data_IF_054580678793
#
_entry.id   IF_054580678793
#
_cell.length_a   1.000
_cell.length_b   1.000
_cell.length_c   1.000
_cell.angle_alpha   90.00
_cell.angle_beta   90.00
_cell.angle_gamma   90.00
#
_symmetry.space_group_name_H-M   'P 1'
#
loop_
_entity.id
_entity.type
_entity.pdbx_description
1 polymer ?
#
# COMPACT_ATOMS: atom_id res chain seq x y z
N UNK A 1 1.50 29.59 14.78
CA UNK A 1 0.87 29.48 14.07
C UNK A 1 -0.88 28.90 13.86
N UNK A 2 -1.70 29.50 13.51
CA UNK A 2 -2.93 29.01 14.04
C UNK A 2 -3.82 28.65 12.81
N UNK A 3 -4.08 27.35 12.89
CA UNK A 3 -4.54 26.59 11.90
C UNK A 3 -6.10 26.75 12.70
N UNK A 4 -6.85 27.17 11.39
CA UNK A 4 -7.82 27.39 11.70
C UNK A 4 -8.94 26.59 10.76
N UNK A 5 -10.20 25.71 12.09
CA UNK A 5 -10.37 24.69 11.43
C UNK A 5 -11.90 24.84 11.19
N UNK A 6 -11.42 24.45 8.87
CA UNK A 6 -12.37 25.00 8.02
C UNK A 6 -13.69 24.12 8.06
N UNK A 7 -13.58 22.86 9.43
CA UNK A 7 -14.77 21.96 9.56
C UNK A 7 -16.10 23.14 10.38
N UNK A 8 -15.51 23.62 11.01
CA UNK A 8 -16.23 24.62 12.24
C UNK A 8 -16.92 25.94 11.44
N UNK A 9 -16.22 26.05 10.48
CA UNK A 9 -17.16 27.15 9.60
C UNK A 9 -17.85 26.31 8.76
N UNK A 10 -17.38 25.48 8.49
CA UNK A 10 -18.53 24.15 7.49
C UNK A 10 -20.10 24.25 7.94
N UNK A 11 -19.92 23.60 9.45
CA UNK A 11 -20.83 23.28 10.49
C UNK A 11 -21.99 24.22 10.48
N UNK A 12 -21.46 25.70 10.20
CA UNK A 12 -22.01 26.89 10.37
C UNK A 12 -23.18 27.25 8.86
N UNK A 13 -22.32 26.51 7.99
CA UNK A 13 -23.04 26.77 6.41
C UNK A 13 -21.84 27.64 5.66
N UNK A 14 -20.78 28.03 6.39
CA UNK A 14 -20.05 28.55 5.21
C UNK A 14 -19.09 27.76 4.26
N UNK A 15 -19.33 27.25 2.62
CA UNK A 15 -18.70 26.79 2.17
C UNK A 15 -17.31 27.25 1.46
N UNK A 16 -15.99 26.67 2.12
CA UNK A 16 -14.91 27.19 2.31
C UNK A 16 -14.66 26.24 0.50
N UNK A 17 -14.22 27.33 -0.36
CA UNK A 17 -13.82 26.43 -1.57
C UNK A 17 -12.85 26.34 -1.78
N UNK A 18 -11.72 26.84 -0.81
CA UNK A 18 -10.15 26.12 -0.53
C UNK A 18 -10.03 24.98 0.04
N UNK A 19 -9.25 24.30 -0.75
CA UNK A 19 -9.18 22.99 -0.09
C UNK A 19 -8.27 22.98 1.56
N UNK A 20 -8.95 22.57 2.41
CA UNK A 20 -7.93 22.89 3.69
C UNK A 20 -6.62 22.00 3.91
N UNK A 21 -5.33 22.31 3.97
CA UNK A 21 -4.06 21.56 3.93
C UNK A 21 -4.25 20.65 4.92
N UNK A 22 -5.20 20.60 6.03
CA UNK A 22 -5.73 19.73 6.97
C UNK A 22 -6.83 18.46 6.40
N UNK A 23 -7.28 18.52 5.79
CA UNK A 23 -8.14 17.79 4.66
C UNK A 23 -7.38 16.45 4.00
N UNK A 24 -5.67 17.10 3.71
CA UNK A 24 -4.44 16.22 3.79
C UNK A 24 -4.24 15.38 4.86
N UNK A 25 -4.06 15.80 5.60
CA UNK A 25 -4.15 14.73 7.06
C UNK A 25 -5.06 14.41 8.08
N UNK A 26 -6.42 14.46 7.64
CA UNK A 26 -7.56 13.92 7.62
C UNK A 26 -7.81 12.79 7.60
N UNK A 27 -8.67 11.37 8.19
CA UNK A 27 -9.07 10.37 7.76
C UNK A 27 -8.03 9.35 7.36
N UNK A 28 -7.10 9.67 7.08
CA UNK A 28 -5.53 8.70 7.71
C UNK A 28 -5.96 7.59 8.37
N UNK A 29 -5.44 8.01 9.51
CA UNK A 29 -6.16 6.77 10.49
C UNK A 29 -6.98 5.83 10.41
N UNK A 30 -8.44 6.70 10.39
CA UNK A 30 -9.94 5.78 9.74
C UNK A 30 -9.45 4.84 8.96
N UNK A 31 -8.76 5.51 7.41
CA UNK A 31 -8.58 4.90 6.17
C UNK A 31 -8.31 3.24 6.78
N UNK A 32 -6.85 3.80 7.70
CA UNK A 32 -5.84 2.41 7.49
C UNK A 32 -6.63 1.49 9.05
N UNK A 33 -7.31 2.12 9.52
CA UNK A 33 -7.95 1.49 10.47
C UNK A 33 -8.92 0.49 9.76
N UNK A 34 -9.95 1.08 8.93
CA UNK A 34 -10.72 0.24 7.75
C UNK A 34 -10.31 -0.80 7.07
N UNK A 35 -8.48 -0.55 6.28
CA UNK A 35 -7.79 -0.97 5.72
C UNK A 35 -7.35 -2.25 6.39
N UNK A 36 -6.96 -2.39 8.05
CA UNK A 36 -6.22 -3.51 8.85
C UNK A 36 -7.94 -4.45 9.03
N UNK A 37 -8.87 -4.02 9.16
CA UNK A 37 -10.44 -4.59 9.43
C UNK A 37 -10.44 -5.73 8.00
N UNK A 38 -10.60 -5.06 7.31
CA UNK A 38 -11.00 -5.14 5.28
C UNK A 38 -9.98 -6.62 5.45
N UNK A 39 -8.49 -6.04 5.56
CA UNK A 39 -7.37 -7.09 5.27
C UNK A 39 -7.38 -8.59 6.03
N UNK A 40 -7.43 -8.05 7.96
CA UNK A 40 -7.86 -9.04 8.49
C UNK A 40 -8.86 -10.00 8.32
N UNK A 41 -10.13 -9.60 8.00
CA UNK A 41 -11.62 -10.64 7.53
C UNK A 41 -10.71 -11.15 6.09
N UNK A 42 -10.34 -10.37 5.19
CA UNK A 42 -10.33 -10.78 3.37
C UNK A 42 -9.34 -12.25 3.66
N UNK A 43 -8.11 -11.97 4.64
CA UNK A 43 -7.23 -13.36 5.15
C UNK A 43 -7.75 -14.89 5.79
N UNK A 44 -8.56 -13.98 6.53
CA UNK A 44 -9.56 -15.00 7.16
C UNK A 44 -10.48 -16.21 6.11
N UNK A 45 -10.94 -15.16 5.40
CA UNK A 45 -12.09 -15.81 4.41
C UNK A 45 -11.40 -16.39 2.72
N UNK A 46 -9.82 -15.75 2.99
CA UNK A 46 -9.57 -16.93 1.58
C UNK A 46 -7.90 -17.66 2.19
N UNK A 47 -7.66 -17.81 3.59
CA UNK A 47 -6.70 -18.07 3.80
C UNK A 47 -5.53 -18.19 3.85
N UNK A 48 -5.32 -17.09 2.91
CA UNK A 48 -3.70 -16.23 2.65
C UNK A 48 -3.27 -15.12 3.42
N UNK A 49 -2.30 -14.70 3.48
CA UNK A 49 -1.42 -13.74 4.14
C UNK A 49 -1.33 -12.45 2.89
N UNK A 50 -1.91 -11.75 2.92
CA UNK A 50 -1.37 -10.52 1.75
C UNK A 50 -0.78 -9.27 2.48
N UNK A 51 0.85 -9.22 1.76
CA UNK A 51 1.33 -7.69 2.58
C UNK A 51 0.61 -6.66 0.98
N UNK A 52 0.89 -5.21 1.63
CA UNK A 52 0.23 -4.22 1.48
C UNK A 52 1.39 -3.21 0.52
N UNK A 53 0.52 -2.71 -0.62
CA UNK A 53 1.35 -1.79 -1.77
C UNK A 53 0.51 -0.83 -1.68
N UNK A 54 1.11 0.72 -2.14
CA UNK A 54 0.21 1.76 -2.06
C UNK A 54 0.80 2.20 -3.64
N UNK A 55 -0.41 2.70 -4.52
CA UNK A 55 0.37 3.72 -5.55
C UNK A 55 1.29 4.91 -5.05
N UNK A 56 1.00 5.58 -4.22
CA UNK A 56 1.97 7.05 -3.64
C UNK A 56 2.41 6.59 -2.62
N UNK A 57 3.71 7.05 -2.33
CA UNK A 57 4.60 7.20 -1.10
C UNK A 57 3.82 7.69 0.27
N UNK A 58 3.09 8.97 0.35
CA UNK A 58 2.45 9.34 1.07
C UNK A 58 0.93 8.55 2.14
N UNK A 59 0.48 8.08 0.96
CA UNK A 59 -0.30 6.70 1.29
C UNK A 59 0.27 5.59 2.27
N UNK A 60 1.77 5.14 1.56
CA UNK A 60 2.32 4.00 2.10
C UNK A 60 2.64 3.90 3.18
N UNK A 61 3.34 5.57 3.51
CA UNK A 61 3.78 5.90 4.77
C UNK A 61 2.56 6.15 5.51
N UNK A 62 1.84 6.68 5.23
CA UNK A 62 0.43 6.95 6.56
C UNK A 62 -0.01 5.49 6.96
N UNK A 63 -0.25 4.74 5.99
CA UNK A 63 -0.26 3.22 6.06
C UNK A 63 0.36 2.62 6.95
N UNK A 64 1.50 2.76 6.90
CA UNK A 64 2.83 2.16 7.68
C UNK A 64 2.90 3.02 8.87
N UNK A 65 2.56 4.55 9.06
CA UNK A 65 2.35 4.68 10.47
C UNK A 65 1.10 4.41 11.16
N UNK A 66 -0.11 4.38 10.70
CA UNK A 66 -0.95 4.00 11.16
C UNK A 66 -1.55 2.31 11.99
N UNK A 67 -1.16 1.84 10.79
CA UNK A 67 -0.88 0.52 11.55
C UNK A 67 -0.74 0.17 12.92
N UNK A 68 -1.80 -0.99 13.46
CA UNK A 68 -1.64 -1.17 14.41
C UNK A 68 -0.36 -2.66 13.91
N UNK A 69 -0.67 -3.54 13.15
CA UNK A 69 -0.18 -4.55 13.12
C UNK A 69 0.95 -4.43 12.16
N UNK A 70 2.28 -3.75 12.40
CA UNK A 70 2.78 -4.11 11.19
C UNK A 70 4.00 -5.03 11.00
N UNK A 71 3.18 -5.83 10.27
CA UNK A 71 3.86 -7.46 9.60
C UNK A 71 4.72 -6.76 8.77
N UNK A 72 6.41 -6.46 9.21
CA UNK A 72 7.48 -6.28 8.60
C UNK A 72 7.91 -7.83 7.84
N UNK A 73 8.46 -7.75 7.01
CA UNK A 73 8.80 -8.89 6.38
C UNK A 73 10.86 -9.42 6.82
N UNK A 74 11.13 -7.89 7.27
CA UNK A 74 12.77 -8.35 7.61
C UNK A 74 12.94 -6.63 8.89
N UNK A 75 14.73 -6.90 8.56
CA UNK A 75 14.77 -5.55 9.17
C UNK A 75 14.65 -4.25 7.94
N UNK A 76 14.21 -3.26 8.52
CA UNK A 76 14.46 -1.79 7.84
C UNK A 76 12.88 -2.09 6.85
N UNK A 77 12.25 -3.14 6.69
CA UNK A 77 10.98 -3.32 5.36
C UNK A 77 9.68 -3.12 6.36
N UNK A 78 9.08 -2.01 5.41
CA UNK A 78 7.84 -1.31 5.61
C UNK A 78 6.84 -2.43 5.77
N UNK A 79 6.04 -1.85 6.74
CA UNK A 79 4.47 -2.46 6.57
C UNK A 79 3.74 -2.73 5.26
N UNK A 80 3.86 -1.39 4.44
CA UNK A 80 3.60 -0.75 3.07
C UNK A 80 4.17 -0.57 2.22
N UNK A 81 4.45 -1.31 1.21
CA UNK A 81 5.15 -1.09 0.08
C UNK A 81 4.87 0.11 -0.74
N UNK A 82 5.65 0.81 -1.57
CA UNK A 82 5.41 1.60 -2.77
C UNK A 82 5.00 0.29 -3.98
N UNK A 83 4.47 0.81 -5.23
CA UNK A 83 4.59 0.27 -6.52
C UNK A 83 5.86 0.36 -6.76
N UNK A 84 6.66 -0.53 -7.31
CA UNK A 84 7.76 -0.60 -8.12
C UNK A 84 7.81 0.69 -8.84
N UNK A 85 9.06 1.46 -9.10
CA UNK A 85 9.23 2.36 -9.77
C UNK A 85 11.07 2.85 -9.82
N UNK A 86 11.41 2.72 -11.36
CA UNK A 86 12.66 3.02 -11.43
C UNK A 86 13.06 4.01 -11.06
N UNK A 87 12.87 5.35 -10.71
CA UNK A 87 12.86 6.73 -9.95
C UNK A 87 13.30 6.79 -8.87
N UNK A 88 14.83 7.06 -8.23
CA UNK A 88 15.32 7.67 -6.79
C UNK A 88 14.83 8.73 -6.60
N UNK A 89 13.23 9.50 -6.46
CA UNK A 89 12.48 10.69 -5.99
C UNK A 89 13.11 11.06 -4.60
N UNK A 90 13.42 10.42 -3.93
CA UNK A 90 13.16 10.63 -2.55
C UNK A 90 14.08 9.71 -1.58
N UNK A 91 13.50 9.65 -0.50
CA UNK A 91 14.79 9.43 0.87
C UNK A 91 13.86 7.67 1.23
N UNK A 92 12.27 7.79 0.29
CA UNK A 92 11.81 6.14 0.74
C UNK A 92 12.24 5.01 -0.36
N UNK A 93 12.88 5.39 -1.70
CA UNK A 93 13.85 5.38 -2.66
C UNK A 93 14.65 3.93 -1.86
N UNK A 94 14.98 4.83 -0.85
CA UNK A 94 16.09 3.24 -0.15
C UNK A 94 15.54 2.36 0.71
N UNK A 95 14.30 2.43 1.06
CA UNK A 95 13.53 1.71 1.75
C UNK A 95 13.51 0.07 1.26
N UNK A 96 13.90 -1.25 1.98
CA UNK A 96 13.77 -2.26 1.39
C UNK A 96 12.40 -2.71 0.56
N UNK A 97 12.56 -2.90 -0.38
CA UNK A 97 11.43 -3.17 -2.16
C UNK A 97 10.85 -4.23 -1.69
N UNK A 98 10.06 -4.49 -2.43
CA UNK A 98 8.99 -5.96 -2.70
C UNK A 98 9.52 -6.84 -3.60
N UNK A 99 10.10 -5.91 -4.67
CA UNK A 99 10.69 -6.24 -6.03
C UNK A 99 12.29 -6.26 -5.73
N UNK A 100 12.71 -6.44 -4.78
CA UNK A 100 14.10 -6.23 -4.49
C UNK A 100 14.98 -7.82 -4.53
N UNK A 101 15.76 -8.28 -4.78
CA UNK A 101 16.58 -9.78 -4.82
C UNK A 101 17.73 -9.36 -3.52
N UNK A 102 17.45 -10.36 -2.39
CA UNK A 102 18.16 -10.67 -1.76
C UNK A 102 19.28 -11.76 -1.66
N UNK A 103 20.65 -11.66 -1.16
CA UNK A 103 21.35 -12.65 -1.33
C UNK A 103 20.98 -13.63 -0.23
N UNK A 104 20.98 -15.11 -0.37
CA UNK A 104 20.75 -16.01 0.16
C UNK A 104 21.80 -16.68 1.18
N UNK A 105 21.52 -16.12 2.59
CA UNK A 105 22.48 -16.76 3.98
C UNK A 105 23.49 -18.23 2.96
N UNK A 106 24.52 -18.45 3.42
CA UNK A 106 25.25 -19.47 2.76
C UNK A 106 24.67 -20.48 3.90
N UNK A 107 23.97 -21.53 2.93
CA UNK A 107 23.36 -22.83 3.39
C UNK A 107 22.07 -22.61 3.53
N UNK A 108 21.25 -21.89 3.51
CA UNK A 108 19.86 -21.54 3.89
C UNK A 108 19.29 -22.35 2.08
N UNK A 109 18.00 -23.22 2.66
CA UNK A 109 17.53 -23.97 1.38
C UNK A 109 16.60 -22.83 0.68
N UNK A 110 16.98 -23.31 -0.56
CA UNK A 110 16.18 -22.55 -1.58
C UNK A 110 14.79 -22.51 -1.12
N UNK A 111 13.73 -21.16 -1.00
CA UNK A 111 12.51 -21.49 -1.38
C UNK A 111 11.87 -21.34 -2.34
N UNK A 112 11.24 -22.45 -2.95
CA UNK A 112 10.17 -22.72 -4.23
C UNK A 112 11.48 -22.57 -5.24
N UNK A 113 11.98 -23.17 -5.37
CA UNK A 113 12.48 -23.26 -6.96
C UNK A 113 13.05 -22.22 -8.40
N UNK A 114 13.24 -20.87 -7.13
CA UNK A 114 13.34 -19.08 -7.82
C UNK A 114 14.60 -19.64 -8.59
N UNK A 115 14.37 -20.10 -9.83
CA UNK A 115 15.66 -19.82 -11.30
C UNK A 115 15.86 -18.44 -11.48
N UNK A 116 16.22 -17.29 -11.27
CA UNK A 116 17.05 -16.01 -11.75
C UNK A 116 18.67 -16.11 -11.28
N UNK A 117 19.38 -16.73 -12.14
CA UNK A 117 21.21 -16.42 -11.91
C UNK A 117 21.69 -15.23 -12.71
N UNK A 118 21.92 -14.22 -12.32
CA UNK A 118 23.09 -13.83 -12.42
C UNK A 118 23.98 -13.86 -11.55
N UNK A 119 23.49 -13.28 -10.00
CA UNK A 119 24.30 -13.51 -8.36
C UNK A 119 23.69 -14.49 -7.32
N UNK A 120 22.60 -15.22 -7.56
CA UNK A 120 22.17 -16.11 -6.65
C UNK A 120 20.75 -15.53 -5.54
N UNK A 121 20.73 -14.26 -6.22
CA UNK A 121 19.22 -13.38 -4.98
C UNK A 121 18.44 -14.38 -5.20
N UNK A 122 17.34 -14.27 -4.12
CA UNK A 122 16.05 -14.91 -3.97
C UNK A 122 15.15 -13.29 -3.94
N UNK A 123 13.70 -13.50 -4.20
CA UNK A 123 13.01 -12.47 -4.32
C UNK A 123 12.03 -12.96 -3.15
N UNK A 124 11.85 -12.24 -2.10
CA UNK A 124 10.84 -12.55 -0.41
C UNK A 124 9.74 -12.78 -0.96
N UNK A 125 8.79 -11.64 -1.88
CA UNK A 125 7.96 -11.59 -2.56
C UNK A 125 7.64 -12.62 -3.53
N UNK A 126 8.14 -13.20 -4.34
CA UNK A 126 8.37 -14.26 -5.32
C UNK A 126 6.51 -15.34 -4.81
N UNK A 127 5.74 -15.71 -5.41
CA UNK A 127 4.63 -16.64 -5.41
C UNK A 127 3.53 -15.72 -4.39
N UNK A 128 4.25 -14.64 -3.52
CA UNK A 128 3.28 -14.05 -2.51
C UNK A 128 2.17 -13.31 -2.96
N UNK A 129 1.00 -13.27 -2.53
CA UNK A 129 0.06 -12.18 -2.88
C UNK A 129 -0.36 -10.93 -2.35
N UNK A 130 -0.36 -9.84 -2.65
CA UNK A 130 -0.70 -8.80 -2.19
C UNK A 130 -2.15 -7.75 -2.59
N UNK A 131 -2.35 -6.91 -0.90
CA UNK A 131 -3.37 -6.10 -1.63
C UNK A 131 -2.55 -4.69 -1.86
N UNK A 132 -3.27 -4.20 -2.96
CA UNK A 132 -2.93 -2.85 -3.26
C UNK A 132 -4.13 -2.32 -3.25
N UNK A 133 -3.91 -1.39 -2.93
CA UNK A 133 -4.34 0.63 -2.36
C UNK A 133 -4.28 1.37 -3.49
N UNK A 134 -5.39 1.91 -3.94
CA UNK A 134 -5.11 3.13 -4.93
C UNK A 134 -6.32 4.09 -4.61
N UNK A 135 -6.01 5.49 -4.71
CA UNK A 135 -7.05 6.31 -4.54
C UNK A 135 -8.09 6.13 -5.13
N UNK A 136 -9.37 6.47 -4.99
CA UNK A 136 -10.57 5.98 -5.85
C UNK A 136 -10.82 6.94 -7.10
N UNK A 137 -10.33 8.12 -7.20
CA UNK A 137 -10.25 9.31 -7.87
C UNK A 137 -9.43 8.65 -9.13
N UNK A 138 -8.38 7.81 -8.94
CA UNK A 138 -7.37 7.04 -10.06
C UNK A 138 -8.12 6.31 -11.17
N UNK A 139 -7.92 6.21 -12.08
CA UNK A 139 -8.35 5.80 -12.99
C UNK A 139 -7.86 3.91 -13.65
N UNK A 140 -6.75 4.20 -13.76
CA UNK A 140 -5.82 2.78 -13.81
C UNK A 140 -5.03 2.48 -12.69
N UNK A 141 -5.10 1.05 -12.98
CA UNK A 141 -3.75 0.07 -12.34
C UNK A 141 -2.75 0.52 -12.68
N UNK A 142 -1.50 0.63 -12.17
CA UNK A 142 -0.09 1.03 -12.51
C UNK A 142 0.24 0.00 -13.30
N UNK A 143 1.08 -0.12 -14.35
CA UNK A 143 1.18 -1.41 -15.67
C UNK A 143 2.32 -1.96 -14.27
N UNK A 144 3.07 -1.89 -13.44
CA UNK A 144 3.81 -2.80 -12.74
C UNK A 144 2.67 -3.83 -11.61
N UNK A 145 1.58 -3.29 -11.40
CA UNK A 145 0.62 -4.12 -10.91
C UNK A 145 0.14 -5.13 -11.59
N UNK A 146 -0.42 -4.30 -12.64
CA UNK A 146 -1.12 -5.80 -13.65
C UNK A 146 0.34 -6.46 -14.54
N UNK A 147 1.62 -6.50 -14.84
CA UNK A 147 2.33 -7.31 -14.90
C UNK A 147 3.48 -8.29 -14.26
N UNK A 148 3.37 -7.60 -12.89
CA UNK A 148 4.26 -7.77 -12.20
C UNK A 148 3.37 -9.06 -10.88
N UNK A 149 1.90 -9.04 -11.07
CA UNK A 149 1.00 -10.24 -11.24
C UNK A 149 0.49 -11.16 -12.10
N UNK A 150 0.23 -12.18 -11.26
CA UNK A 150 -1.06 -12.93 -11.93
C UNK A 150 -2.45 -12.74 -12.37
N UNK A 151 -2.20 -12.04 -11.69
CA UNK A 151 -4.34 -11.52 -11.61
C UNK A 151 -4.04 -9.87 -10.64
N UNK A 152 -5.05 -8.73 -10.70
CA UNK A 152 -5.14 -8.18 -10.04
C UNK A 152 -6.88 -7.35 -10.43
N UNK A 153 -7.70 -7.73 -9.60
CA UNK A 153 -8.97 -6.69 -9.50
C UNK A 153 -9.48 -6.59 -8.33
N UNK A 154 -10.33 -5.33 -8.29
CA UNK A 154 -10.94 -4.68 -7.36
C UNK A 154 -11.56 -5.47 -6.55
N UNK A 155 -11.36 -5.82 -5.21
CA UNK A 155 -12.31 -6.26 -4.07
C UNK A 155 -12.51 -6.02 -3.45
N UNK A 156 -12.24 -4.24 -2.63
CA UNK A 156 -12.99 -3.37 -1.96
C UNK A 156 -12.76 -1.68 -2.14
N UNK A 157 -13.78 -0.94 -1.69
CA UNK A 157 -13.96 0.24 -1.49
C UNK A 157 -13.95 0.59 -0.42
N UNK A 158 -13.00 1.53 0.14
CA UNK A 158 -13.05 2.47 1.89
C UNK A 158 -13.28 3.84 1.53
N UNK A 159 -14.66 3.87 2.06
CA UNK A 159 -14.79 5.37 2.10
C UNK A 159 -14.58 5.87 3.83
N UNK A 160 -14.16 7.38 4.25
CA UNK A 160 -14.32 7.66 5.05
C UNK A 160 -14.58 9.62 5.10
N UNK A 161 -15.48 8.95 6.16
CA UNK A 161 -16.46 10.36 6.15
C UNK A 161 -16.54 11.10 7.29
N UNK A 162 -16.39 12.75 7.51
CA UNK A 162 -16.47 13.09 8.46
C UNK A 162 -17.50 14.21 8.35
N UNK A 163 -17.93 14.23 9.36
CA UNK A 163 -19.59 15.48 9.43
C UNK A 163 -20.24 15.15 8.05
N UNK A 164 -20.20 13.93 7.40
CA UNK A 164 -21.36 13.60 6.51
C UNK A 164 -20.90 14.04 5.01
N UNK A 165 -19.55 14.51 5.06
CA UNK A 165 -18.62 14.71 3.47
C UNK A 165 -17.32 13.66 3.49
N UNK A 166 -17.52 13.39 2.53
CA UNK A 166 -16.34 12.09 2.00
C UNK A 166 -14.98 13.09 2.00
N UNK A 167 -14.29 12.40 2.79
CA UNK A 167 -12.69 13.31 3.09
C UNK A 167 -11.76 12.15 2.31
N UNK A 168 -12.01 10.68 2.10
CA UNK A 168 -11.15 10.10 1.93
C UNK A 168 -11.57 8.48 1.10
N UNK A 169 -11.69 8.18 -0.36
CA UNK A 169 -11.69 7.02 -0.84
C UNK A 169 -10.80 6.52 -1.12
N UNK A 170 -10.82 4.89 -1.02
CA UNK A 170 -9.39 3.98 -1.38
C UNK A 170 -10.08 2.86 -2.16
N UNK A 171 -9.43 2.44 -3.49
CA UNK A 171 -9.95 1.56 -3.80
C UNK A 171 -8.74 0.19 -4.03
N UNK A 172 -9.32 -0.70 -3.25
CA UNK A 172 -8.45 -1.79 -2.89
C UNK A 172 -8.27 -3.32 -3.73
N UNK A 173 -7.28 -3.54 -4.24
CA UNK A 173 -7.19 -4.47 -5.35
C UNK A 173 -6.68 -6.09 -4.79
N UNK A 174 -6.95 -7.16 -5.25
CA UNK A 174 -6.40 -7.94 -4.51
C UNK A 174 -5.44 -8.32 -5.63
N UNK A 175 -4.19 -8.55 -5.51
CA UNK A 175 -3.22 -8.95 -6.51
C UNK A 175 -2.55 -10.06 -6.26
N UNK A 176 -3.07 -11.32 -6.93
CA UNK A 176 -2.29 -12.43 -6.80
C UNK A 176 -0.90 -13.13 -7.51
N UNK A 177 -0.16 -14.02 -6.37
CA UNK A 177 0.98 -14.28 -6.78
C UNK A 177 2.18 -13.57 -7.69
N UNK A 178 2.80 -12.96 -6.97
CA UNK A 178 3.91 -11.88 -7.57
C UNK A 178 4.74 -12.67 -8.62
N UNK A 179 5.24 -12.30 -9.35
CA UNK A 179 6.05 -12.96 -10.44
C UNK A 179 6.83 -12.22 -11.07
N UNK A 180 7.47 -10.65 -10.18
CA UNK A 180 8.22 -10.56 -10.50
C UNK A 180 7.62 -9.44 -11.88
N UNK A 181 8.62 -8.20 -12.60
CA UNK A 181 8.83 -7.72 -14.00
C UNK A 181 9.33 -8.88 -14.68
N UNK A 182 9.43 -8.90 -16.28
CA UNK A 182 10.36 -9.25 -16.95
C UNK A 182 10.94 -8.33 -17.62
N UNK A 183 12.66 -8.62 -17.29
CA UNK A 183 13.27 -7.83 -17.92
C UNK A 183 13.00 -7.29 -19.45
#
# INVERSE_FOLDING_TARGET
MLALDSDMLRSVGIEIRRRDPSDGWRGWKSATVALETFRVKFERETEEKFFLIADERDRASEISFYLHEKRRQGPGHPPCYIVESQDVVNQFSFWPRYDEFVELPRGAPNPEEQTYTEEGGVNLFQGRSALYIQDAGRKNIPHNIQRGFSWAERVARIEVHHLGRLIRSWDVYVCLRYRTLPL
#
